data_IF_567971368610
#
_entry.id   IF_567971368610
#
_cell.length_a   1.000
_cell.length_b   1.000
_cell.length_c   1.000
_cell.angle_alpha   90.00
_cell.angle_beta   90.00
_cell.angle_gamma   90.00
#
_symmetry.space_group_name_H-M   'P 1'
#
loop_
_entity.id
_entity.type
_entity.pdbx_description
1 polymer ?
#
# COMPACT_ATOMS: atom_id res chain seq x y z
N UNK A 1 -43.42 5.96 3.11
CA UNK A 1 -41.80 6.26 3.20
C UNK A 1 -40.72 5.20 2.73
N UNK A 2 -39.68 5.44 2.05
CA UNK A 2 -39.15 4.88 0.99
C UNK A 2 -38.08 4.26 2.17
N UNK A 3 -37.97 3.14 2.36
CA UNK A 3 -36.99 2.15 3.24
C UNK A 3 -35.82 1.89 2.59
N UNK A 4 -34.71 3.28 2.22
CA UNK A 4 -33.53 2.40 1.09
C UNK A 4 -32.33 2.75 1.99
N UNK A 5 -32.59 2.80 3.27
CA UNK A 5 -31.33 2.65 3.92
C UNK A 5 -31.48 1.63 5.25
N UNK A 6 -32.00 0.61 5.26
CA UNK A 6 -31.62 -0.30 5.91
C UNK A 6 -30.51 -1.50 5.80
N UNK A 7 -28.97 -1.71 6.15
CA UNK A 7 -28.12 -2.40 5.45
C UNK A 7 -28.61 -3.77 5.73
N UNK A 8 -28.38 -4.70 4.44
CA UNK A 8 -28.89 -6.22 4.94
C UNK A 8 -28.28 -6.25 6.03
N UNK A 9 -28.02 -7.58 6.59
CA UNK A 9 -27.61 -8.18 7.82
C UNK A 9 -26.88 -9.67 6.91
N UNK A 10 -25.79 -9.26 6.07
CA UNK A 10 -25.08 -10.42 5.50
C UNK A 10 -24.23 -9.61 4.72
N UNK A 11 -24.14 -8.43 4.11
CA UNK A 11 -22.98 -7.83 3.26
C UNK A 11 -22.17 -7.16 4.43
N UNK A 12 -21.53 -8.39 4.69
CA UNK A 12 -19.84 -7.50 5.33
C UNK A 12 -19.08 -6.72 4.14
N UNK A 13 -19.65 -5.74 3.58
CA UNK A 13 -18.45 -4.62 2.98
C UNK A 13 -17.06 -5.21 3.04
N UNK A 14 -16.53 -5.82 1.86
CA UNK A 14 -15.17 -6.02 2.32
C UNK A 14 -14.55 -4.70 2.85
N UNK A 15 -14.26 -3.85 3.68
CA UNK A 15 -13.73 -2.69 3.89
C UNK A 15 -12.24 -2.73 3.61
N UNK A 16 -11.63 -3.66 3.51
CA UNK A 16 -9.90 -3.94 3.12
C UNK A 16 -9.64 -5.13 2.05
N UNK A 17 -8.62 -4.39 1.28
CA UNK A 17 -8.38 -5.51 0.23
C UNK A 17 -6.83 -6.01 0.36
N UNK A 18 -6.33 -7.08 -0.07
CA UNK A 18 -5.13 -7.70 0.27
C UNK A 18 -4.26 -7.45 -0.88
N UNK A 19 -3.38 -7.06 -1.05
CA UNK A 19 -2.61 -6.97 -2.33
C UNK A 19 -1.43 -7.48 -1.95
N UNK A 20 -0.83 -7.85 -3.08
CA UNK A 20 1.11 -7.65 -3.34
C UNK A 20 1.14 -7.38 -4.19
N UNK A 21 2.46 -6.79 -4.10
CA UNK A 21 2.91 -5.57 -5.65
C UNK A 21 3.95 -6.28 -5.69
N UNK A 22 4.48 -5.92 -7.10
CA UNK A 22 5.66 -6.88 -8.34
C UNK A 22 6.02 -5.77 -8.55
N UNK A 23 6.93 -5.73 -9.37
CA UNK A 23 7.82 -4.90 -10.09
C UNK A 23 9.23 -5.44 -10.86
N UNK A 24 9.57 -5.49 -11.88
CA UNK A 24 10.86 -5.66 -12.18
C UNK A 24 11.81 -4.36 -12.22
N UNK A 25 12.83 -4.61 -12.09
CA UNK A 25 13.95 -3.58 -11.21
C UNK A 25 15.26 -3.96 -11.96
N UNK A 26 16.12 -2.94 -12.29
CA UNK A 26 17.97 -3.37 -12.92
C UNK A 26 18.77 -4.20 -11.56
N UNK A 27 19.05 -4.49 -12.30
CA UNK A 27 20.25 -5.75 -11.31
C UNK A 27 21.15 -4.94 -10.49
N UNK A 28 21.47 -5.18 -9.24
CA UNK A 28 22.21 -4.22 -8.80
C UNK A 28 21.28 -3.17 -7.84
N UNK A 29 20.34 -3.16 -7.72
CA UNK A 29 19.01 -1.71 -7.09
C UNK A 29 19.46 -1.66 -5.51
N UNK A 30 19.34 -3.29 -5.03
CA UNK A 30 19.94 -3.33 -3.74
C UNK A 30 20.79 -2.52 -3.36
N UNK A 31 22.12 -2.83 -4.12
CA UNK A 31 23.70 -1.53 -3.70
C UNK A 31 23.21 -0.37 -3.69
N UNK A 32 21.93 0.43 -4.66
CA UNK A 32 21.68 1.61 -4.24
C UNK A 32 20.94 2.10 -3.63
N UNK A 33 19.97 1.34 -2.95
CA UNK A 33 18.99 1.29 -1.58
C UNK A 33 18.00 -0.23 -1.48
N UNK A 34 17.06 0.20 -0.62
CA UNK A 34 15.62 -0.56 -0.49
C UNK A 34 14.93 -0.13 -1.44
N UNK A 35 13.83 -1.26 -2.57
CA UNK A 35 13.19 -0.57 -2.65
C UNK A 35 11.50 -1.03 -2.29
N UNK A 36 11.12 0.22 -2.50
CA UNK A 36 10.15 0.32 -1.43
C UNK A 36 8.49 0.38 -2.21
N UNK A 37 7.50 0.61 -2.08
CA UNK A 37 6.17 1.28 -2.37
C UNK A 37 5.58 2.15 -1.31
N UNK A 38 5.48 3.54 -1.45
CA UNK A 38 4.97 4.42 -1.03
C UNK A 38 3.30 5.01 -2.00
N UNK A 39 2.64 4.82 -1.07
CA UNK A 39 1.61 5.58 -1.40
C UNK A 39 0.20 6.55 -0.01
N UNK A 40 -0.45 7.09 -0.59
CA UNK A 40 -1.15 7.45 0.33
C UNK A 40 -1.91 7.32 1.67
N UNK A 41 -2.46 5.83 1.62
CA UNK A 41 -2.45 5.09 2.55
C UNK A 41 -1.53 4.73 3.46
N UNK A 42 -2.37 4.97 4.97
CA UNK A 42 -1.01 4.72 6.34
C UNK A 42 -0.84 3.45 6.19
N UNK A 43 -1.22 2.17 5.37
CA UNK A 43 -0.40 1.14 5.10
C UNK A 43 0.35 0.74 4.10
N UNK A 44 0.52 1.72 3.43
CA UNK A 44 2.00 2.47 1.98
C UNK A 44 2.50 3.49 2.92
N UNK A 45 2.41 4.08 4.29
CA UNK A 45 3.52 5.10 4.55
C UNK A 45 3.12 6.76 4.39
N UNK A 46 1.74 7.06 3.64
CA UNK A 46 1.48 8.28 3.71
C UNK A 46 2.24 9.29 3.19
N UNK A 47 3.03 8.54 2.20
CA UNK A 47 4.30 9.19 1.45
C UNK A 47 5.48 9.69 1.98
N UNK A 48 5.71 9.30 3.27
CA UNK A 48 6.74 10.10 3.84
C UNK A 48 7.54 8.68 4.68
N UNK A 49 6.99 7.47 5.13
CA UNK A 49 7.33 6.17 5.75
C UNK A 49 7.55 4.94 4.63
N UNK A 50 8.52 4.50 4.55
CA UNK A 50 9.00 3.38 3.57
C UNK A 50 8.49 2.33 4.42
N UNK A 51 6.98 1.83 4.32
CA UNK A 51 6.84 0.51 5.40
C UNK A 51 6.32 -0.67 4.86
N UNK A 52 6.29 0.02 3.41
CA UNK A 52 6.20 -1.69 2.28
C UNK A 52 7.38 -1.73 1.58
N UNK A 53 8.17 -2.74 1.92
CA UNK A 53 9.94 -3.36 1.64
C UNK A 53 9.35 -4.51 0.74
N UNK A 54 10.14 -3.98 -0.49
CA UNK A 54 9.80 -5.29 -1.92
C UNK A 54 10.97 -5.81 -1.32
N UNK A 55 11.49 -7.34 -1.66
CA UNK A 55 11.85 -8.04 -1.88
C UNK A 55 13.08 -8.98 -3.06
N UNK A 56 14.20 -9.04 -3.39
CA UNK A 56 14.08 -9.71 -4.54
C UNK A 56 13.94 -11.41 -4.57
N UNK A 57 13.00 -12.02 -5.72
CA UNK A 57 12.89 -13.04 -5.54
C UNK A 57 13.40 -13.93 -6.47
N UNK A 58 14.28 -12.74 -7.90
CA UNK A 58 15.21 -13.20 -8.84
C UNK A 58 15.79 -12.00 -9.35
N UNK A 59 16.59 -12.37 -10.30
CA UNK A 59 17.91 -11.30 -10.65
C UNK A 59 16.98 -9.70 -10.98
N UNK A 60 15.63 -9.86 -11.58
CA UNK A 60 14.98 -8.47 -11.57
C UNK A 60 14.05 -8.39 -11.40
N UNK A 61 13.14 -9.15 -10.35
CA UNK A 61 12.10 -9.50 -9.73
C UNK A 61 12.03 -9.49 -8.80
N UNK A 62 11.09 -8.37 -8.15
CA UNK A 62 10.73 -7.88 -6.69
C UNK A 62 9.04 -7.94 -6.40
N UNK A 63 9.18 -8.55 -4.43
CA UNK A 63 7.79 -8.65 -4.55
C UNK A 63 7.72 -8.16 -2.90
N UNK A 64 6.18 -7.95 -2.76
CA UNK A 64 6.34 -7.19 -1.00
C UNK A 64 5.46 -8.73 -0.42
N UNK A 65 5.56 -8.18 0.75
CA UNK A 65 4.55 -8.96 1.39
C UNK A 65 3.23 -9.08 1.47
N UNK A 66 2.38 -9.78 1.80
CA UNK A 66 1.08 -9.54 1.92
C UNK A 66 0.43 -8.34 2.30
N UNK A 67 -0.30 -7.30 2.13
CA UNK A 67 -0.40 -6.26 2.77
C UNK A 67 -2.34 -6.33 2.44
N UNK A 68 -2.67 -6.14 3.99
CA UNK A 68 -3.92 -5.37 4.03
C UNK A 68 -4.40 -4.02 3.66
N UNK A 69 -5.14 -3.40 3.32
CA UNK A 69 -5.36 -2.00 2.86
C UNK A 69 -6.43 -1.19 3.13
N UNK A 70 -7.14 -0.52 4.28
CA UNK A 70 -8.59 -0.18 4.18
C UNK A 70 -9.22 0.52 2.98
N UNK A 71 -9.82 0.53 2.81
CA UNK A 71 -10.55 0.99 1.46
C UNK A 71 -11.44 2.28 2.28
N UNK A 72 -11.73 2.33 3.65
CA UNK A 72 -12.32 3.40 4.23
C UNK A 72 -11.64 4.33 5.15
N UNK A 73 -12.17 6.15 4.60
CA UNK A 73 -11.16 7.06 5.61
C UNK A 73 -12.43 6.91 6.43
N UNK A 74 -11.72 7.09 7.45
CA UNK A 74 -13.23 7.35 8.68
C UNK A 74 -12.54 8.94 8.74
N UNK A 75 -14.01 9.59 8.07
CA UNK A 75 -14.03 11.05 8.46
C UNK A 75 -15.11 11.44 9.80
N UNK A 76 -14.72 12.86 10.28
CA UNK A 76 -15.41 13.07 11.70
C UNK A 76 -16.88 13.21 11.38
N UNK A 77 -17.48 12.97 10.13
CA UNK A 77 -18.79 13.15 9.58
C UNK A 77 -19.76 11.69 9.85
N UNK A 78 -18.68 10.45 9.81
CA UNK A 78 -19.45 9.34 9.12
C UNK A 78 -19.66 9.22 8.11
N UNK A 79 -19.30 9.94 6.80
CA UNK A 79 -19.14 9.91 5.55
C UNK A 79 -18.12 9.02 4.93
N UNK A 80 -18.85 7.71 4.77
CA UNK A 80 -17.74 6.86 4.22
C UNK A 80 -17.97 7.27 3.04
N UNK A 81 -16.17 7.50 2.71
CA UNK A 81 -15.89 7.32 1.17
C UNK A 81 -14.71 6.34 0.68
N UNK A 82 -14.99 5.95 -0.12
CA UNK A 82 -14.01 5.13 -0.67
C UNK A 82 -12.93 6.16 -0.92
N UNK A 83 -11.53 6.03 -0.69
CA UNK A 83 -11.01 6.90 -1.34
C UNK A 83 -9.81 5.92 -2.35
N UNK A 84 -9.24 6.30 -3.49
CA UNK A 84 -8.61 5.30 -4.27
C UNK A 84 -7.22 5.65 -4.01
N UNK A 85 -6.76 3.90 -4.13
CA UNK A 85 -5.32 3.95 -3.39
C UNK A 85 -4.24 4.28 -4.44
N UNK A 86 -3.52 4.99 -4.39
CA UNK A 86 -2.41 6.19 -5.19
C UNK A 86 -1.01 5.73 -4.82
N UNK A 87 -0.10 4.75 -5.88
CA UNK A 87 1.15 4.13 -4.69
C UNK A 87 1.87 4.48 -6.14
N UNK A 88 3.34 4.22 -5.41
CA UNK A 88 4.90 4.55 -6.61
C UNK A 88 5.29 3.67 -5.50
N UNK A 89 6.79 3.37 -6.56
CA UNK A 89 7.68 2.07 -6.22
C UNK A 89 8.47 3.46 -6.03
N UNK A 90 9.79 3.42 -5.13
CA UNK A 90 10.89 3.88 -5.16
C UNK A 90 11.81 3.47 -4.54
N UNK A 91 13.29 3.70 -4.52
CA UNK A 91 14.36 3.15 -4.04
C UNK A 91 14.70 4.06 -2.17
N UNK A 92 14.33 3.70 -1.20
CA UNK A 92 14.96 4.22 -0.10
C UNK A 92 16.34 4.15 -0.15
N UNK A 93 16.99 5.45 -0.02
CA UNK A 93 18.77 5.10 0.77
C UNK A 93 18.43 5.59 1.87
N UNK A 94 19.28 4.55 2.93
CA UNK A 94 19.70 4.84 3.83
C UNK A 94 21.25 5.68 3.76
N UNK A 95 21.09 7.19 4.65
CA UNK A 95 22.57 7.58 4.79
C UNK A 95 23.87 7.17 5.12
N UNK A 96 23.91 5.85 5.98
CA UNK A 96 24.65 4.64 6.40
C UNK A 96 25.45 4.55 5.28
N UNK A 97 24.49 4.15 4.48
CA UNK A 97 26.14 3.54 3.09
C UNK A 97 26.46 4.30 2.19
N UNK A 98 26.89 5.54 2.87
CA UNK A 98 27.96 6.89 2.10
C UNK A 98 28.77 6.70 3.16
N UNK A 99 29.05 6.25 4.01
CA UNK A 99 30.10 6.56 5.09
C UNK A 99 31.56 5.97 4.78
#
# INVERSE_FOLDING_TARGET
MNDWFTPYPGSRLYNEIQITFHVHLPEGVDKIGQPVVLGNRKELGSWGNPIVKLRQQNLTYWKSDLITISLYKPNFFHIIRVELIQYKYAVHIVPSMFS
#
